data_IF_340281124991
#
_entry.id   IF_340281124991
#
_cell.length_a   1.000
_cell.length_b   1.000
_cell.length_c   1.000
_cell.angle_alpha   90.00
_cell.angle_beta   90.00
_cell.angle_gamma   90.00
#
_symmetry.space_group_name_H-M   'P 1'
#
loop_
_entity.id
_entity.type
_entity.pdbx_description
1 polymer ?
#
# COMPACT_ATOMS: atom_id res chain seq x y z
N UNK A 1 11.21 -54.38 62.63
CA UNK A 1 12.27 -54.40 62.95
C UNK A 1 13.10 -52.86 62.44
N UNK A 2 13.07 -51.91 63.19
CA UNK A 2 14.42 -50.89 63.54
C UNK A 2 14.17 -49.83 62.22
N UNK A 3 13.97 -48.54 62.45
CA UNK A 3 15.07 -47.39 62.36
C UNK A 3 15.15 -46.81 60.97
N UNK A 4 14.40 -45.58 61.38
CA UNK A 4 15.05 -44.16 61.21
C UNK A 4 15.19 -43.39 59.56
N UNK A 5 14.79 -42.03 60.17
CA UNK A 5 14.47 -41.17 59.01
C UNK A 5 13.74 -39.69 58.92
N UNK A 6 13.33 -39.85 60.45
CA UNK A 6 13.05 -38.26 60.87
C UNK A 6 13.61 -37.45 61.48
N UNK A 7 13.73 -35.97 61.20
CA UNK A 7 13.75 -35.00 61.71
C UNK A 7 15.40 -34.29 61.18
N UNK A 8 15.11 -33.30 60.39
CA UNK A 8 15.66 -31.93 60.79
C UNK A 8 15.34 -30.97 59.79
N UNK A 9 14.50 -29.99 60.03
CA UNK A 9 14.10 -28.52 61.22
C UNK A 9 14.32 -27.71 59.27
N UNK A 10 13.49 -27.03 59.16
CA UNK A 10 13.84 -25.25 59.47
C UNK A 10 12.22 -24.57 58.86
N UNK A 11 11.35 -24.46 59.88
CA UNK A 11 10.63 -22.75 59.03
C UNK A 11 11.30 -21.77 59.77
N UNK A 12 11.45 -20.97 58.46
CA UNK A 12 11.40 -18.93 58.85
C UNK A 12 11.10 -18.73 57.60
N UNK A 13 10.19 -17.50 57.77
CA UNK A 13 9.26 -16.60 57.11
C UNK A 13 9.98 -16.27 56.04
N UNK A 14 8.74 -15.52 55.54
CA UNK A 14 8.40 -14.70 54.33
C UNK A 14 9.51 -13.42 54.48
N UNK A 15 10.24 -12.75 53.51
CA UNK A 15 10.53 -11.65 53.04
C UNK A 15 10.79 -11.52 51.69
N UNK A 16 10.24 -11.69 50.61
CA UNK A 16 11.27 -11.61 49.78
C UNK A 16 9.76 -11.36 48.82
N UNK A 17 8.76 -10.34 49.18
CA UNK A 17 7.74 -9.74 48.08
C UNK A 17 7.83 -7.92 47.87
N UNK A 18 8.82 -7.58 46.80
CA UNK A 18 8.89 -5.98 46.61
C UNK A 18 10.28 -6.11 45.78
N UNK A 19 11.10 -6.50 44.98
CA UNK A 19 12.52 -6.00 44.37
C UNK A 19 12.11 -6.11 43.02
N UNK A 20 11.41 -6.47 42.37
CA UNK A 20 11.59 -7.02 41.02
C UNK A 20 10.61 -6.12 40.08
N UNK A 21 9.47 -5.21 40.23
CA UNK A 21 9.23 -4.14 39.88
C UNK A 21 9.44 -3.43 38.71
N UNK A 22 10.62 -2.71 39.54
CA UNK A 22 11.11 -1.05 39.39
C UNK A 22 12.10 -1.05 38.03
N UNK A 23 12.76 -2.65 37.58
CA UNK A 23 13.61 -2.28 36.70
C UNK A 23 13.12 -2.41 34.85
N UNK A 24 11.73 -3.13 34.98
CA UNK A 24 11.23 -2.62 33.64
C UNK A 24 10.39 -1.86 33.07
N UNK A 25 10.60 -0.73 33.91
CA UNK A 25 10.06 0.67 33.27
C UNK A 25 10.42 1.79 32.31
N UNK A 26 12.18 1.21 32.57
CA UNK A 26 12.88 2.54 31.93
C UNK A 26 13.67 2.13 30.41
N UNK A 27 12.86 0.96 29.43
CA UNK A 27 13.22 0.57 28.31
C UNK A 27 11.85 0.88 27.56
N UNK A 28 10.57 1.46 27.72
CA UNK A 28 9.72 1.88 26.82
C UNK A 28 10.13 3.38 26.51
N UNK A 29 11.48 3.51 25.66
CA UNK A 29 11.28 4.79 24.68
C UNK A 29 10.07 5.38 24.39
N UNK A 30 9.73 6.81 24.73
CA UNK A 30 8.70 7.80 24.61
C UNK A 30 8.66 7.03 23.11
N UNK A 31 7.86 6.45 22.34
CA UNK A 31 6.96 6.41 21.30
C UNK A 31 6.50 7.92 21.27
N UNK A 32 7.05 9.34 20.53
CA UNK A 32 6.66 10.06 19.98
C UNK A 32 5.68 9.61 19.08
N UNK A 33 4.22 9.70 19.39
CA UNK A 33 3.27 9.72 18.69
C UNK A 33 4.41 10.97 17.25
N UNK A 34 4.32 10.58 16.43
CA UNK A 34 4.88 11.58 14.71
C UNK A 34 3.26 11.83 14.77
N UNK A 35 3.15 13.16 15.49
CA UNK A 35 1.70 13.56 15.14
C UNK A 35 1.52 13.44 13.42
N UNK A 36 0.27 13.28 13.13
CA UNK A 36 -0.24 12.65 12.06
C UNK A 36 0.26 14.34 11.10
N UNK A 37 1.36 14.17 10.13
CA UNK A 37 1.74 15.27 9.69
C UNK A 37 0.83 16.49 9.04
N UNK A 38 0.14 17.68 9.76
CA UNK A 38 -0.36 18.43 9.55
C UNK A 38 -0.19 19.18 8.33
N UNK A 39 -0.11 18.57 7.34
CA UNK A 39 -0.21 19.00 6.37
C UNK A 39 -1.20 20.27 6.24
N UNK A 40 -0.89 21.51 6.38
CA UNK A 40 -1.52 22.50 6.37
C UNK A 40 -1.79 22.37 5.06
N UNK A 41 -2.81 22.40 4.46
CA UNK A 41 -2.91 23.10 3.01
C UNK A 41 -2.65 24.39 2.23
N UNK A 42 -2.10 25.56 3.61
CA UNK A 42 -1.61 26.75 3.61
C UNK A 42 -0.27 26.85 3.07
N UNK A 43 0.54 26.20 2.96
CA UNK A 43 2.36 26.29 2.20
C UNK A 43 1.91 25.76 0.67
N UNK A 44 0.96 26.82 0.10
CA UNK A 44 0.64 27.37 -1.43
C UNK A 44 2.50 27.60 -1.54
N UNK A 45 3.09 26.73 -2.55
CA UNK A 45 3.63 27.14 -2.54
C UNK A 45 3.66 29.02 -3.65
N UNK A 46 4.80 29.78 -3.38
CA UNK A 46 4.15 30.97 -4.13
C UNK A 46 4.36 30.98 -5.62
N UNK A 47 3.25 31.13 -6.45
CA UNK A 47 2.61 30.51 -7.67
C UNK A 47 2.60 29.26 -8.03
N UNK A 48 1.56 28.59 -7.34
CA UNK A 48 0.66 27.51 -7.27
C UNK A 48 -0.81 28.18 -7.43
N UNK A 49 -1.26 27.33 -8.61
CA UNK A 49 -2.63 27.36 -9.21
C UNK A 49 -3.28 26.09 -8.44
N UNK A 50 -4.24 26.15 -7.65
CA UNK A 50 -5.06 24.99 -7.17
C UNK A 50 -5.96 24.07 -8.09
N UNK A 51 -6.72 25.38 -8.92
CA UNK A 51 -7.67 24.91 -9.98
C UNK A 51 -7.02 24.41 -11.03
N UNK A 52 -5.94 25.01 -11.25
CA UNK A 52 -4.82 24.11 -12.26
C UNK A 52 -4.81 22.67 -11.72
N UNK A 53 -4.28 22.50 -10.43
CA UNK A 53 -3.87 21.13 -9.98
C UNK A 53 -5.08 20.30 -10.14
N UNK A 54 -6.27 20.72 -9.50
CA UNK A 54 -7.72 19.94 -9.56
C UNK A 54 -8.11 19.19 -10.90
N UNK A 55 -7.84 20.56 -11.64
CA UNK A 55 -7.98 20.20 -13.13
C UNK A 55 -7.27 18.63 -13.35
N UNK A 56 -5.96 19.24 -13.59
CA UNK A 56 -5.05 17.97 -14.23
C UNK A 56 -5.21 16.57 -13.11
N UNK A 57 -5.32 16.25 -11.68
CA UNK A 57 -5.83 15.66 -11.01
C UNK A 57 -7.03 14.64 -11.68
N UNK A 58 -8.30 15.72 -11.59
CA UNK A 58 -9.15 14.96 -12.09
C UNK A 58 -9.48 14.28 -13.79
N UNK A 59 -8.43 15.23 -14.36
CA UNK A 59 -8.44 13.76 -15.88
C UNK A 59 -7.12 12.52 -15.41
N UNK A 60 -6.30 12.77 -14.79
CA UNK A 60 -4.78 11.84 -14.26
C UNK A 60 -5.78 10.83 -13.98
N UNK A 61 -6.99 11.09 -12.62
CA UNK A 61 -8.01 10.16 -12.19
C UNK A 61 -8.02 9.23 -12.73
N UNK A 62 -8.73 9.21 -14.24
CA UNK A 62 -9.24 7.79 -15.19
C UNK A 62 -8.27 7.00 -15.48
N UNK A 63 -6.93 7.14 -15.14
CA UNK A 63 -6.22 6.39 -14.95
C UNK A 63 -6.06 5.43 -13.87
N UNK A 64 -6.08 5.70 -12.49
CA UNK A 64 -6.32 4.83 -11.75
C UNK A 64 -7.56 3.97 -11.39
N UNK A 65 -8.54 4.99 -12.42
CA UNK A 65 -9.53 4.07 -12.16
C UNK A 65 -10.08 2.85 -13.19
N UNK A 66 -9.14 3.01 -14.20
CA UNK A 66 -8.80 1.59 -15.12
C UNK A 66 -8.90 0.65 -14.42
N UNK A 67 -9.57 -0.44 -15.35
CA UNK A 67 -9.15 -1.72 -15.02
C UNK A 67 -7.54 -1.72 -14.92
N UNK A 68 -6.74 -1.25 -15.37
CA UNK A 68 -5.31 -1.52 -15.56
C UNK A 68 -4.63 -1.48 -14.12
N UNK A 69 -5.60 -0.37 -13.41
CA UNK A 69 -5.23 0.05 -12.11
C UNK A 69 -5.49 -0.58 -11.29
N UNK A 70 -6.86 -0.25 -11.54
CA UNK A 70 -8.17 -0.98 -10.44
C UNK A 70 -7.86 -2.73 -9.99
N UNK A 71 -7.70 -3.26 -11.05
CA UNK A 71 -7.79 -4.89 -11.00
C UNK A 71 -6.40 -5.26 -9.56
N UNK A 72 -5.90 -3.80 -9.54
CA UNK A 72 -3.92 -4.29 -8.30
C UNK A 72 -4.73 -3.72 -7.64
N UNK A 73 -5.42 -2.39 -7.22
CA UNK A 73 -5.73 -2.02 -6.19
C UNK A 73 -7.44 -2.05 -6.03
N UNK A 74 -7.81 -3.14 -5.35
CA UNK A 74 -9.00 -3.22 -5.33
C UNK A 74 -9.45 -2.96 -3.67
N UNK A 75 -10.44 -2.70 -3.73
CA UNK A 75 -11.12 -2.67 -2.67
C UNK A 75 -11.54 -3.53 -1.48
N UNK A 76 -11.55 -4.78 -1.95
CA UNK A 76 -11.28 -5.74 -1.27
C UNK A 76 -10.06 -6.60 -1.01
N UNK A 77 -10.29 -7.87 -0.56
CA UNK A 77 -9.00 -8.28 -0.33
C UNK A 77 -7.90 -9.08 -1.69
N UNK A 78 -9.07 -9.35 -2.39
CA UNK A 78 -8.10 -10.20 -3.59
C UNK A 78 -8.08 -9.51 -5.11
N UNK A 79 -7.44 -9.58 -5.47
CA UNK A 79 -7.27 -8.76 -6.83
C UNK A 79 -8.45 -8.81 -7.62
N UNK A 80 -8.77 -7.92 -8.88
CA UNK A 80 -9.89 -8.69 -9.90
C UNK A 80 -8.96 -8.56 -10.90
N UNK A 81 -9.93 -9.26 -12.27
CA UNK A 81 -9.14 -9.52 -13.27
C UNK A 81 -10.72 -8.48 -15.06
N UNK A 82 -9.87 -8.31 -15.83
CA UNK A 82 -10.32 -8.13 -16.71
C UNK A 82 -10.94 -6.61 -16.43
N UNK A 83 -11.95 -6.06 -17.54
CA UNK A 83 -12.58 -4.86 -18.07
C UNK A 83 -13.42 -4.36 -17.01
N UNK A 84 -14.40 -5.16 -16.91
CA UNK A 84 -15.47 -5.27 -15.67
C UNK A 84 -14.84 -5.40 -14.05
N UNK A 85 -13.75 -5.60 -13.87
CA UNK A 85 -13.05 -6.41 -12.70
C UNK A 85 -13.99 -7.20 -11.96
N UNK A 86 -14.02 -8.20 -12.40
CA UNK A 86 -14.45 -9.34 -11.46
C UNK A 86 -13.12 -10.08 -10.86
N UNK A 87 -13.41 -10.74 -9.60
CA UNK A 87 -12.70 -11.40 -8.70
C UNK A 87 -11.91 -11.96 -9.67
N UNK A 88 -11.08 -11.89 -9.29
CA UNK A 88 -10.02 -13.09 -9.79
C UNK A 88 -10.61 -14.78 -9.81
N UNK A 89 -10.27 -14.95 -10.69
CA UNK A 89 -11.03 -16.22 -10.98
C UNK A 89 -10.40 -17.76 -10.04
N UNK A 90 -8.82 -17.46 -9.65
CA UNK A 90 -8.83 -18.48 -8.54
C UNK A 90 -9.25 -18.27 -7.25
N UNK A 91 -9.59 -17.13 -6.93
CA UNK A 91 -9.78 -16.42 -5.48
C UNK A 91 -8.57 -15.95 -4.32
N UNK A 92 -7.51 -15.74 -5.44
CA UNK A 92 -6.54 -15.16 -4.23
C UNK A 92 -6.74 -14.25 -3.64
N UNK A 93 -5.77 -14.17 -2.54
CA UNK A 93 -5.95 -13.19 -1.24
C UNK A 93 -4.54 -12.79 -1.65
N UNK A 94 -4.96 -10.96 -1.27
CA UNK A 94 -3.46 -10.35 -1.41
C UNK A 94 -2.01 -10.80 -0.21
N UNK A 95 -2.18 -11.08 0.69
CA UNK A 95 -1.55 -11.55 1.92
C UNK A 95 -1.01 -10.22 2.50
N UNK A 96 -0.13 -9.92 3.56
CA UNK A 96 0.24 -9.21 4.33
C UNK A 96 1.13 -8.79 3.40
N UNK A 97 1.88 -9.08 2.53
CA UNK A 97 3.24 -8.55 1.29
C UNK A 97 2.64 -8.19 0.33
N UNK A 98 1.31 -8.91 0.13
CA UNK A 98 0.84 -8.44 -1.30
C UNK A 98 0.69 -9.52 -2.49
N UNK A 99 1.53 -10.66 -1.80
CA UNK A 99 2.35 -11.80 -3.03
C UNK A 99 1.30 -13.06 -2.53
N UNK A 100 0.10 -12.59 -1.62
CA UNK A 100 -0.34 -14.23 -1.89
C UNK A 100 -0.41 -14.88 -0.44
N UNK A 101 -1.21 -15.21 -0.29
CA UNK A 101 -1.28 -16.63 0.97
C UNK A 101 -0.64 -17.79 1.13
N UNK A 102 -0.13 -18.34 1.94
CA UNK A 102 0.50 -19.76 1.88
C UNK A 102 0.79 -20.24 1.00
N UNK A 103 0.34 -21.42 0.04
CA UNK A 103 1.17 -22.08 -1.24
C UNK A 103 0.25 -20.60 -2.54
N UNK A 104 -0.35 -20.39 -2.37
CA UNK A 104 -1.27 -19.21 -3.31
C UNK A 104 -0.77 -18.13 -3.29
N UNK A 105 0.40 -18.53 -3.77
CA UNK A 105 1.48 -17.55 -4.14
C UNK A 105 1.30 -16.81 -5.49
N UNK A 106 1.23 -15.80 -5.82
CA UNK A 106 1.47 -14.94 -7.36
C UNK A 106 2.27 -15.49 -7.86
N UNK A 107 3.26 -15.77 -8.06
CA UNK A 107 4.82 -15.93 -8.68
C UNK A 107 4.41 -17.12 -8.83
N UNK A 108 3.58 -18.10 -8.35
CA UNK A 108 3.43 -19.44 -8.91
C UNK A 108 2.61 -19.72 -10.39
N UNK A 109 1.84 -18.46 -10.80
CA UNK A 109 1.54 -18.41 -12.69
C UNK A 109 2.31 -17.04 -12.75
N UNK A 110 2.24 -15.93 -12.07
CA UNK A 110 3.00 -15.00 -12.87
C UNK A 110 4.61 -14.56 -12.86
N UNK A 111 5.33 -14.44 -13.97
CA UNK A 111 6.29 -14.29 -14.57
C UNK A 111 6.97 -12.94 -14.81
N UNK A 112 8.07 -12.90 -14.94
CA UNK A 112 8.47 -11.46 -15.09
C UNK A 112 7.92 -10.96 -16.31
N UNK A 113 7.61 -11.73 -17.23
CA UNK A 113 7.30 -11.53 -18.03
C UNK A 113 5.72 -11.73 -18.85
N UNK A 114 5.07 -10.78 -19.69
CA UNK A 114 3.58 -11.70 -20.48
C UNK A 114 4.53 -12.78 -21.11
N UNK A 115 3.27 -13.91 -20.47
CA UNK A 115 3.47 -14.74 -21.50
C UNK A 115 2.58 -14.50 -22.96
N UNK A 116 3.27 -15.66 -23.79
CA UNK A 116 1.88 -15.30 -25.36
C UNK A 116 1.06 -16.00 -25.38
N UNK A 117 -0.15 -15.64 -25.68
CA UNK A 117 -1.76 -15.97 -26.12
C UNK A 117 -2.26 -15.54 -25.18
N UNK A 118 -4.22 -15.45 -25.29
CA UNK A 118 -5.27 -14.89 -24.95
C UNK A 118 -4.87 -15.68 -23.51
N UNK A 119 -5.53 -15.30 -22.52
CA UNK A 119 -5.79 -15.71 -21.26
C UNK A 119 -4.67 -16.17 -20.31
N UNK A 120 -3.34 -15.88 -20.62
CA UNK A 120 -2.38 -16.68 -19.72
C UNK A 120 -2.00 -15.43 -18.85
N UNK A 121 -1.63 -16.06 -17.85
CA UNK A 121 -1.04 -14.93 -16.74
C UNK A 121 -0.43 -13.90 -17.19
N UNK A 122 -0.74 -12.88 -16.62
CA UNK A 122 0.26 -11.82 -17.34
C UNK A 122 1.67 -11.80 -15.99
N UNK A 123 2.65 -10.93 -16.66
CA UNK A 123 4.04 -10.94 -16.16
C UNK A 123 4.55 -9.84 -16.30
N UNK A 124 5.39 -9.00 -15.33
CA UNK A 124 6.21 -8.02 -14.70
C UNK A 124 6.86 -8.48 -13.72
N UNK A 125 8.44 -7.55 -13.76
CA UNK A 125 9.19 -8.15 -12.63
C UNK A 125 8.64 -7.43 -11.14
N UNK A 126 8.66 -8.37 -10.29
CA UNK A 126 9.00 -8.26 -8.81
C UNK A 126 6.85 -8.36 -8.34
N UNK A 127 6.01 -9.15 -9.27
CA UNK A 127 4.75 -9.23 -9.22
C UNK A 127 3.73 -9.49 -7.74
N UNK A 128 3.30 -8.88 -7.51
CA UNK A 128 2.58 -8.00 -6.60
C UNK A 128 1.56 -7.19 -6.11
N UNK A 129 0.63 -7.31 -5.41
CA UNK A 129 -0.44 -6.07 -4.90
C UNK A 129 -0.32 -5.15 -4.24
N UNK A 130 -0.93 -4.47 -3.71
CA UNK A 130 -0.29 -3.40 -2.38
C UNK A 130 -0.97 -4.34 -0.75
N UNK A 131 -0.07 -4.45 0.41
CA UNK A 131 -0.20 -5.39 1.30
C UNK A 131 -1.30 -5.25 2.10
N UNK A 132 -2.06 -6.28 3.02
CA UNK A 132 -2.89 -6.34 4.04
C UNK A 132 -2.65 -4.56 4.91
N UNK A 133 -1.68 -3.98 5.04
CA UNK A 133 -1.61 -3.27 6.24
C UNK A 133 -1.92 -2.18 5.58
N UNK A 134 -1.41 -2.05 4.16
CA UNK A 134 -1.85 -0.63 3.47
C UNK A 134 -2.35 -0.86 1.87
N UNK A 135 -3.82 -1.36 1.76
CA UNK A 135 -4.31 -1.95 0.46
C UNK A 135 -4.06 -0.81 -0.53
N UNK A 136 -4.18 0.41 -0.10
CA UNK A 136 -3.79 1.54 -1.62
C UNK A 136 -5.23 1.66 -2.67
N UNK A 137 -6.67 1.25 -2.29
CA UNK A 137 -7.79 0.90 -2.91
C UNK A 137 -7.84 2.16 -4.02
N UNK A 138 -8.28 1.37 -5.41
CA UNK A 138 -9.14 2.76 -5.66
C UNK A 138 -10.34 2.47 -6.67
N UNK A 139 -10.41 1.06 -6.19
CA UNK A 139 -11.70 0.74 -6.39
C UNK A 139 -12.88 1.42 -5.26
N UNK A 140 -14.24 1.97 -5.34
CA UNK A 140 -14.94 2.38 -4.61
C UNK A 140 -14.45 3.79 -4.11
N UNK A 141 -13.78 3.87 -4.08
CA UNK A 141 -13.36 5.79 -3.31
C UNK A 141 -13.59 7.04 -4.63
N UNK A 142 -13.54 8.04 -4.06
CA UNK A 142 -14.09 9.52 -4.85
C UNK A 142 -12.14 10.09 -5.21
N UNK A 143 -12.43 10.53 -6.68
CA UNK A 143 -11.55 11.43 -6.73
C UNK A 143 -10.54 11.89 -5.81
N UNK A 144 -11.16 12.63 -4.81
CA UNK A 144 -10.68 13.76 -3.94
C UNK A 144 -10.18 12.62 -2.88
N UNK A 145 -10.85 11.70 -2.47
CA UNK A 145 -10.34 10.71 -1.27
C UNK A 145 -8.67 9.70 -2.35
N UNK A 146 -9.04 9.36 -3.28
CA UNK A 146 -7.95 8.80 -3.98
C UNK A 146 -6.39 10.07 -3.93
N UNK A 147 -6.67 11.33 -4.38
CA UNK A 147 -5.54 12.20 -4.16
C UNK A 147 -5.20 12.83 -2.81
N UNK A 148 -6.27 12.64 -1.50
CA UNK A 148 -5.59 12.65 -0.69
C UNK A 148 -4.89 11.74 -0.12
N UNK A 149 -5.13 9.85 -0.45
CA UNK A 149 -4.35 9.24 0.00
C UNK A 149 -2.97 9.10 -0.95
N UNK A 150 -2.91 9.55 -2.11
CA UNK A 150 -1.53 9.22 -2.53
C UNK A 150 -0.82 11.25 -2.16
N UNK A 151 -1.26 11.47 -1.12
CA UNK A 151 -0.23 12.42 -0.09
C UNK A 151 -0.01 11.96 1.46
N UNK A 152 -0.72 10.98 1.39
CA UNK A 152 -0.37 10.75 2.80
C UNK A 152 0.65 9.22 2.85
N UNK A 153 1.42 9.29 3.81
CA UNK A 153 2.45 8.28 3.70
C UNK A 153 1.74 7.06 4.24
N UNK A 154 0.70 7.25 5.07
CA UNK A 154 0.59 5.90 5.96
C UNK A 154 -0.86 5.40 4.84
N UNK A 155 -0.92 5.69 3.67
CA UNK A 155 -2.13 5.03 2.58
C UNK A 155 -1.44 4.88 1.24
N UNK A 156 -0.11 5.61 1.08
CA UNK A 156 0.63 5.36 -0.20
C UNK A 156 1.70 4.67 -0.31
N UNK A 157 1.70 3.58 0.87
CA UNK A 157 2.96 2.78 0.89
C UNK A 157 4.54 3.51 1.27
N UNK A 158 4.48 4.95 1.70
CA UNK A 158 5.21 5.49 2.71
C UNK A 158 6.29 6.37 1.98
N UNK A 159 5.57 7.02 0.36
CA UNK A 159 6.09 8.04 -0.07
C UNK A 159 5.68 9.29 0.29
N UNK A 160 6.88 10.18 0.63
CA UNK A 160 6.85 11.37 2.00
C UNK A 160 6.12 12.59 1.36
N UNK A 161 5.95 12.67 -0.17
CA UNK A 161 5.78 13.76 -0.48
C UNK A 161 4.59 12.94 -2.24
N UNK A 162 3.59 14.38 -2.50
CA UNK A 162 3.50 13.88 -3.77
C UNK A 162 3.78 13.70 -5.13
N UNK A 163 5.49 14.05 -4.83
CA UNK A 163 6.41 13.57 -5.73
C UNK A 163 7.07 12.73 -6.28
N UNK A 164 7.19 12.15 -4.80
CA UNK A 164 7.91 10.82 -4.47
C UNK A 164 6.53 9.72 -5.00
N UNK A 165 5.75 9.99 -4.81
CA UNK A 165 4.14 9.19 -5.23
C UNK A 165 4.08 9.43 -6.77
N UNK A 166 4.17 10.39 -7.80
CA UNK A 166 4.51 10.31 -9.22
C UNK A 166 5.64 9.78 -9.42
N UNK A 167 6.82 9.96 -8.93
CA UNK A 167 8.07 9.20 -9.43
C UNK A 167 7.80 8.17 -9.21
N UNK A 168 7.57 7.60 -8.15
CA UNK A 168 7.30 6.01 -8.08
C UNK A 168 6.15 5.41 -9.09
N UNK A 169 4.92 6.21 -9.86
CA UNK A 169 4.40 5.82 -10.58
C UNK A 169 4.87 6.00 -12.03
N UNK A 170 5.54 6.89 -12.47
CA UNK A 170 6.34 6.94 -13.54
C UNK A 170 7.23 5.95 -13.93
N UNK A 171 8.05 5.51 -12.87
CA UNK A 171 9.39 4.55 -12.94
C UNK A 171 9.02 3.02 -12.46
N UNK A 172 8.25 2.79 -11.65
CA UNK A 172 7.97 1.39 -11.19
C UNK A 172 7.87 0.05 -12.22
N UNK A 173 8.73 -0.46 -12.49
CA UNK A 173 8.42 -1.55 -14.05
C UNK A 173 7.23 -2.29 -13.96
N UNK A 174 6.25 -2.80 -12.85
CA UNK A 174 5.53 -3.44 -12.52
C UNK A 174 4.01 -2.31 -12.72
N UNK A 175 4.30 -0.74 -11.96
CA UNK A 175 3.38 -0.06 -12.67
C UNK A 175 3.16 0.51 -14.29
N UNK A 176 4.13 0.16 -15.06
CA UNK A 176 4.88 0.50 -16.25
C UNK A 176 3.96 -0.49 -17.14
N UNK A 177 4.21 -1.72 -16.84
CA UNK A 177 3.35 -3.01 -17.23
C UNK A 177 1.65 -2.92 -17.65
N UNK A 178 1.04 -1.59 -17.35
CA UNK A 178 -0.38 -1.22 -17.28
C UNK A 178 -0.11 -0.93 -18.86
N UNK A 179 0.99 0.01 -19.82
CA UNK A 179 1.02 0.34 -20.82
C UNK A 179 1.32 -1.02 -21.55
N UNK A 180 1.61 -1.83 -21.32
CA UNK A 180 1.79 -2.92 -22.44
C UNK A 180 1.65 -4.10 -21.65
N UNK A 181 0.46 -4.43 -21.38
CA UNK A 181 -0.24 -5.72 -20.46
C UNK A 181 -0.22 -7.11 -21.23
N UNK A 182 -0.20 -7.12 -22.25
CA UNK A 182 -0.07 -8.49 -22.94
C UNK A 182 -1.02 -8.72 -23.66
N UNK A 183 -1.38 -9.94 -24.54
CA UNK A 183 -2.85 -10.12 -25.40
C UNK A 183 -4.05 -9.89 -24.53
N UNK A 184 -4.65 -9.44 -25.57
CA UNK A 184 -5.99 -9.34 -24.94
C UNK A 184 -6.21 -8.34 -24.09
N UNK A 185 -5.57 -7.73 -23.56
CA UNK A 185 -6.35 -6.56 -21.99
C UNK A 185 -6.08 -5.08 -22.79
N UNK A 186 -6.97 -4.41 -22.43
CA UNK A 186 -7.01 -2.93 -22.96
C UNK A 186 -5.88 -2.14 -21.97
N UNK A 187 -5.39 -1.10 -22.56
CA UNK A 187 -4.68 0.05 -21.55
C UNK A 187 -5.28 1.29 -21.35
N UNK A 188 -4.50 1.80 -20.31
CA UNK A 188 -5.31 2.95 -19.75
C UNK A 188 -5.73 3.42 -20.36
N UNK A 189 -6.64 4.95 -20.15
CA UNK A 189 -7.60 5.85 -21.27
C UNK A 189 -6.46 6.75 -21.23
N UNK A 190 -5.65 6.84 -20.78
CA UNK A 190 -4.11 8.00 -21.66
C UNK A 190 -3.18 7.31 -21.61
N UNK A 191 -2.14 7.91 -22.49
CA UNK A 191 -0.97 7.97 -22.52
C UNK A 191 0.03 7.89 -21.44
N UNK A 192 1.35 7.09 -20.84
CA UNK A 192 1.90 6.49 -19.78
C UNK A 192 2.35 8.60 -19.93
N UNK A 193 3.34 9.01 -21.26
CA UNK A 193 3.56 10.43 -21.39
C UNK A 193 2.60 11.56 -20.76
N UNK A 194 1.60 11.49 -20.79
CA UNK A 194 0.04 12.29 -20.70
C UNK A 194 0.13 11.96 -19.60
N UNK A 195 0.06 10.86 -19.38
CA UNK A 195 -0.80 10.68 -17.53
C UNK A 195 0.53 11.32 -16.82
N UNK A 196 1.52 11.20 -16.89
CA UNK A 196 3.14 11.86 -15.90
C UNK A 196 2.84 13.00 -16.39
N UNK A 197 2.58 13.69 -16.84
CA UNK A 197 2.81 14.82 -17.38
C UNK A 197 1.64 15.67 -16.72
N UNK A 198 0.37 15.29 -16.28
CA UNK A 198 -0.74 15.60 -15.47
C UNK A 198 -0.41 15.51 -14.17
N UNK A 199 -0.09 14.44 -13.87
CA UNK A 199 0.00 13.94 -12.02
C UNK A 199 1.54 15.05 -12.21
N UNK A 200 2.33 15.48 -13.00
CA UNK A 200 3.66 16.47 -12.21
C UNK A 200 2.94 17.85 -12.60
N UNK A 201 1.39 17.82 -13.48
CA UNK A 201 1.12 19.32 -13.59
C UNK A 201 0.17 19.72 -11.99
N UNK A 202 -0.59 18.55 -11.52
CA UNK A 202 -0.66 18.32 -10.15
C UNK A 202 0.03 18.51 -9.39
N UNK A 203 0.98 18.17 -9.13
CA UNK A 203 2.56 18.58 -8.01
C UNK A 203 2.59 19.71 -8.15
N UNK A 204 3.15 20.22 -9.34
CA UNK A 204 3.69 21.50 -9.26
C UNK A 204 3.08 23.01 -9.37
N UNK A 205 1.28 22.32 -9.15
CA UNK A 205 0.07 23.31 -8.74
C UNK A 205 -0.04 22.92 -7.13
N UNK A 206 0.75 22.51 -6.63
CA UNK A 206 0.21 22.42 -5.24
C UNK A 206 -0.60 21.10 -4.41
N UNK A 207 -0.60 20.14 -5.60
CA UNK A 207 -1.56 18.65 -5.27
C UNK A 207 -2.76 19.25 -4.68
N UNK A 208 -2.96 20.01 -5.00
CA UNK A 208 -4.83 20.46 -4.87
C UNK A 208 -5.88 19.29 -4.77
N UNK A 209 -6.74 18.87 -4.20
CA UNK A 209 -7.54 17.47 -4.22
C UNK A 209 -8.74 18.40 -4.37
N UNK A 210 -9.12 17.25 -5.56
CA UNK A 210 -10.82 17.92 -5.81
C UNK A 210 -11.45 17.48 -4.91
N UNK A 211 -12.78 17.72 -4.76
CA UNK A 211 -13.63 17.49 -3.73
C UNK A 211 -13.91 15.58 -3.93
#
# INVERSE_FOLDING_TARGET
MNRSGVLKLIFIAAAFAGASLAFYSSRIGRLERVEASTINETTIAAGSDPAKSRAAFSESVKVFFSARCSNCHPGGEGPTQGDTMTPHSMEIKRGPDGRGIGEQKCTTCHQDINLDGDGLPPGAPNWHMPGEANKMAFQGISAGQLCRNLKDPLKNGGRKSAKDAVHHIATDPLVLWAWTPGNGRTTPPMSHADFIKKMNEWVDNGAACPE
#
